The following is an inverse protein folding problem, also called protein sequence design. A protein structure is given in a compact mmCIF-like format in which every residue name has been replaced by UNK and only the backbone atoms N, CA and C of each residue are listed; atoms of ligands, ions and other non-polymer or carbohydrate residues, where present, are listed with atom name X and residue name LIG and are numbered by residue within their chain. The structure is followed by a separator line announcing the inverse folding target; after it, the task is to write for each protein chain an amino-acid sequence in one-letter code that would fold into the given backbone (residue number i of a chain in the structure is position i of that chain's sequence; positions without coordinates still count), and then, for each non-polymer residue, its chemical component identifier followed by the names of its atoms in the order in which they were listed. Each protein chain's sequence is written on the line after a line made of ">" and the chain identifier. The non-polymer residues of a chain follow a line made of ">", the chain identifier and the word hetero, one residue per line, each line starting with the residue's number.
data_IF_322874641569
#
_entry.id   IF_322874641569
#
_cell.length_a   1.000
_cell.length_b   1.000
_cell.length_c   1.000
_cell.angle_alpha   90.00
_cell.angle_beta   90.00
_cell.angle_gamma   90.00
#
_symmetry.space_group_name_H-M   'P 1'
#
loop_
_entity.id
_entity.type
_entity.pdbx_description
1 polymer ?
#
# COMPACT_ATOMS: atom_id res chain seq x y z
N UNK A 1 -8.17 16.09 15.36
CA UNK A 1 -7.69 15.56 13.39
C UNK A 1 -6.50 16.22 13.48
N UNK A 2 -6.34 17.50 13.83
CA UNK A 2 -4.88 17.96 13.06
C UNK A 2 -3.10 17.13 13.54
N UNK A 3 -3.54 16.41 14.39
CA UNK A 3 -1.59 15.49 14.79
C UNK A 3 -1.82 14.21 14.02
N UNK A 4 -2.97 13.61 13.36
CA UNK A 4 -2.35 12.65 12.44
C UNK A 4 -2.07 13.28 10.93
N UNK A 5 -2.81 14.22 10.44
CA UNK A 5 -1.84 15.28 9.46
C UNK A 5 -0.50 15.44 9.36
N UNK A 6 -0.15 15.78 10.53
CA UNK A 6 1.10 15.83 10.77
C UNK A 6 2.25 14.79 10.85
N UNK A 7 1.53 13.96 10.95
CA UNK A 7 2.14 12.53 11.08
C UNK A 7 2.62 11.87 9.85
N UNK A 8 1.24 12.06 9.06
CA UNK A 8 1.66 11.77 7.61
C UNK A 8 2.70 12.36 6.60
N UNK A 9 2.68 13.90 6.95
CA UNK A 9 3.83 14.36 5.99
C UNK A 9 5.05 14.37 6.66
N UNK A 10 5.19 13.92 7.56
CA UNK A 10 6.60 13.34 8.79
C UNK A 10 6.94 12.59 8.64
N UNK A 11 6.54 11.16 8.16
CA UNK A 11 6.51 10.18 8.27
C UNK A 11 7.20 9.68 6.99
N UNK A 12 7.89 10.84 5.56
CA UNK A 12 8.66 10.44 4.75
C UNK A 12 10.29 10.22 5.55
N UNK A 13 10.68 10.67 6.22
CA UNK A 13 11.71 10.10 7.41
C UNK A 13 11.99 9.29 7.86
N UNK A 14 12.28 8.07 8.29
CA UNK A 14 12.17 6.36 8.58
C UNK A 14 13.21 6.83 10.14
N UNK A 15 13.61 8.12 10.68
CA UNK A 15 13.93 8.44 11.73
C UNK A 15 12.70 8.95 13.07
N UNK A 16 11.80 9.98 12.22
CA UNK A 16 10.54 10.75 13.07
C UNK A 16 9.61 9.72 12.95
N UNK A 17 9.61 7.93 12.21
CA UNK A 17 8.66 7.09 12.39
C UNK A 17 9.36 6.24 13.51
N UNK A 18 10.71 6.06 13.46
CA UNK A 18 11.34 5.35 14.62
C UNK A 18 10.97 6.19 16.15
N UNK A 19 11.03 7.19 16.54
CA UNK A 19 10.92 7.80 17.51
C UNK A 19 9.28 7.99 17.71
N UNK A 20 8.74 8.35 16.52
CA UNK A 20 7.02 8.24 16.92
C UNK A 20 6.48 6.76 17.92
N UNK A 21 7.08 5.89 16.68
CA UNK A 21 6.98 4.42 17.61
C UNK A 21 7.27 4.05 18.78
N UNK A 22 8.38 4.38 19.14
CA UNK A 22 9.10 4.22 20.63
C UNK A 22 8.34 5.05 21.50
N UNK A 23 7.55 6.31 20.97
CA UNK A 23 6.79 7.21 22.15
C UNK A 23 4.97 6.74 22.53
N UNK A 24 5.23 4.96 21.68
CA UNK A 24 3.98 4.54 22.51
C UNK A 24 2.93 4.77 20.90
N UNK A 25 3.13 5.45 20.17
CA UNK A 25 2.02 5.70 19.67
C UNK A 25 0.89 5.12 18.51
N UNK A 26 1.46 4.11 18.40
CA UNK A 26 0.54 2.95 17.96
C UNK A 26 -0.33 2.03 18.39
N UNK A 27 -0.69 1.94 19.80
CA UNK A 27 -2.33 1.86 20.08
C UNK A 27 -3.13 2.97 19.68
N UNK A 28 -2.45 4.30 20.17
CA UNK A 28 -3.63 5.44 20.23
C UNK A 28 -3.88 5.91 18.15
N UNK A 29 -3.02 5.04 17.46
CA UNK A 29 -3.51 5.62 16.33
C UNK A 29 -4.66 4.00 16.28
N UNK A 30 -4.40 2.86 16.15
CA UNK A 30 -5.43 1.73 16.26
C UNK A 30 -6.88 2.35 17.01
N UNK A 31 -6.46 2.57 18.53
CA UNK A 31 -8.09 3.34 19.04
C UNK A 31 -8.22 4.78 18.31
N UNK A 32 -7.74 5.76 17.62
CA UNK A 32 -8.21 6.69 16.74
C UNK A 32 -8.82 5.92 15.81
N UNK A 33 -8.28 4.87 15.13
CA UNK A 33 -9.14 3.87 13.71
C UNK A 33 -10.64 3.17 14.52
N UNK A 34 -10.65 2.63 15.25
CA UNK A 34 -11.82 2.00 15.94
C UNK A 34 -12.59 2.93 16.16
N UNK A 35 -12.82 3.59 16.98
CA UNK A 35 -13.35 5.51 17.61
C UNK A 35 -13.89 6.12 16.26
N UNK A 36 -13.12 6.33 15.38
CA UNK A 36 -13.81 7.07 14.01
C UNK A 36 -13.93 6.28 12.75
N UNK A 37 -14.12 4.67 12.91
CA UNK A 37 -14.43 3.93 11.83
C UNK A 37 -15.52 4.56 10.98
N UNK A 38 -16.42 4.97 11.63
CA UNK A 38 -17.63 5.49 10.77
C UNK A 38 -17.22 6.24 10.09
N UNK A 39 -16.56 7.71 10.32
CA UNK A 39 -15.83 8.70 9.49
C UNK A 39 -14.79 8.15 8.59
N UNK A 40 -15.36 8.15 7.33
CA UNK A 40 -14.80 8.07 6.31
C UNK A 40 -12.95 8.76 5.60
N UNK A 41 -13.31 10.32 5.88
CA UNK A 41 -12.46 10.85 5.95
C UNK A 41 -11.27 10.60 7.26
N UNK A 42 -11.75 10.50 8.26
CA UNK A 42 -10.66 10.04 9.43
C UNK A 42 -9.51 8.48 9.40
N UNK A 43 -10.54 7.48 9.05
CA UNK A 43 -10.64 6.26 8.47
C UNK A 43 -9.43 6.33 7.74
N UNK A 44 -9.89 7.14 6.34
CA UNK A 44 -9.12 6.52 5.29
C UNK A 44 -7.64 7.73 5.31
N UNK A 45 -7.26 8.38 6.37
CA UNK A 45 -6.07 9.56 6.75
C UNK A 45 -5.41 8.73 8.04
N UNK A 46 -6.30 7.84 8.84
CA UNK A 46 -5.80 6.92 9.47
C UNK A 46 -4.75 5.61 9.39
N UNK A 47 -5.60 4.88 8.20
CA UNK A 47 -4.93 3.91 7.82
C UNK A 47 -3.81 4.48 6.74
N UNK A 48 -3.92 5.32 6.41
CA UNK A 48 -2.34 6.44 5.42
C UNK A 48 -1.34 6.39 6.39
N UNK A 49 -1.73 6.75 7.53
CA UNK A 49 -0.49 6.67 8.45
C UNK A 49 -0.30 5.36 8.91
N UNK A 50 -0.97 4.37 9.18
CA UNK A 50 -0.59 2.95 9.30
C UNK A 50 0.59 2.21 8.21
N UNK A 51 -0.21 2.82 6.95
CA UNK A 51 0.94 2.17 6.12
C UNK A 51 2.02 3.00 5.77
N UNK A 52 2.21 4.16 6.32
CA UNK A 52 3.31 4.63 6.37
C UNK A 52 4.33 4.37 7.66
N UNK A 53 4.01 4.38 8.76
CA UNK A 53 4.67 3.74 9.47
C UNK A 53 5.15 2.50 9.31
N UNK A 54 4.37 1.87 8.92
CA UNK A 54 4.73 0.17 8.81
C UNK A 54 5.94 0.25 7.06
N UNK A 55 5.73 1.18 6.58
CA UNK A 55 6.48 1.36 5.48
C UNK A 55 7.89 0.82 5.20
N UNK A 56 8.51 -0.30 5.75
CA UNK A 56 10.27 -0.52 5.71
C UNK A 56 10.45 -0.71 6.86
N UNK A 57 9.62 -1.12 7.63
CA UNK A 57 9.56 -1.22 9.59
C UNK A 57 9.03 -2.63 9.84
N UNK A 58 9.70 -3.75 10.01
CA UNK A 58 8.84 -4.54 10.28
C UNK A 58 8.61 -5.12 11.49
N UNK A 59 9.46 -4.28 12.55
CA UNK A 59 9.08 -3.82 13.81
C UNK A 59 8.08 -3.37 14.25
N UNK A 60 7.41 -2.00 13.29
CA UNK A 60 6.53 -1.49 13.25
C UNK A 60 5.31 -2.28 13.14
N UNK A 61 5.05 -2.86 12.48
CA UNK A 61 4.15 -3.65 11.63
C UNK A 61 4.24 -4.60 12.34
N UNK A 62 5.22 -5.37 13.28
CA UNK A 62 4.60 -6.14 14.57
C UNK A 62 3.79 -5.47 15.78
N UNK A 63 3.97 -4.35 16.18
CA UNK A 63 3.86 -3.50 16.85
C UNK A 63 2.05 -3.51 16.83
N UNK A 64 1.58 -3.35 15.69
CA UNK A 64 1.15 -3.10 14.57
C UNK A 64 -0.39 -4.25 15.17
N UNK A 65 0.17 -5.25 14.38
CA UNK A 65 -0.01 -6.34 14.74
C UNK A 65 -0.24 -6.76 16.10
N UNK A 66 0.14 -6.56 16.74
CA UNK A 66 0.24 -6.67 18.88
C UNK A 66 -0.89 -5.70 19.15
N UNK A 67 -1.46 -5.16 18.63
CA UNK A 67 -2.36 -3.76 19.21
C UNK A 67 -3.61 -4.40 18.34
N UNK A 68 -3.98 -4.95 17.63
CA UNK A 68 -5.22 -5.64 16.88
C UNK A 68 -5.93 -4.24 15.63
N UNK A 69 -4.44 -4.04 15.30
CA UNK A 69 -5.01 -3.50 14.10
C UNK A 69 -5.40 -3.95 12.82
N UNK A 70 -5.30 -5.31 12.07
CA UNK A 70 -5.53 -6.14 11.20
C UNK A 70 -7.06 -5.96 11.51
N UNK A 71 -7.83 -6.67 12.91
CA UNK A 71 -9.40 -6.66 12.89
C UNK A 71 -9.82 -5.15 12.60
N UNK A 72 -9.32 -3.73 13.00
CA UNK A 72 -10.10 -2.93 13.00
C UNK A 72 -9.91 -2.34 11.58
N UNK A 73 -8.59 -2.61 10.41
CA UNK A 73 -8.53 -2.86 9.38
C UNK A 73 -9.55 -3.34 8.19
N UNK A 74 -9.55 -4.57 8.53
CA UNK A 74 -10.76 -5.28 7.53
C UNK A 74 -12.09 -4.93 8.20
N UNK A 75 -12.15 -4.23 9.72
CA UNK A 75 -13.70 -3.66 9.53
C UNK A 75 -14.03 -2.47 9.11
N UNK A 76 -13.11 -1.26 8.79
CA UNK A 76 -12.78 -0.18 8.22
C UNK A 76 -13.20 -0.23 6.84
N UNK A 77 -12.79 -1.29 6.20
CA UNK A 77 -12.92 -1.88 4.62
C UNK A 77 -14.48 -2.34 4.55
N UNK A 78 -15.52 -3.19 5.65
CA UNK A 78 -16.26 -3.75 5.52
C UNK A 78 -17.59 -2.29 5.83
N UNK A 79 -17.42 -1.20 6.74
CA UNK A 79 -17.79 -0.16 7.34
C UNK A 79 -17.82 0.83 5.85
N UNK A 80 -16.81 0.48 4.71
CA UNK A 80 -16.79 1.75 4.08
C UNK A 80 -16.63 0.82 2.16
N UNK A 81 -17.51 0.22 1.77
CA UNK A 81 -16.91 -0.73 1.07
C UNK A 81 -17.06 0.10 -0.58
N UNK A 82 -17.50 1.32 -0.38
CA UNK A 82 -17.56 2.46 -1.94
C UNK A 82 -16.55 3.70 -1.73
N UNK A 83 -15.91 3.78 -0.08
CA UNK A 83 -14.88 4.57 -0.53
C UNK A 83 -13.88 4.62 -1.16
N UNK A 84 -13.02 4.57 -2.02
CA UNK A 84 -12.02 4.67 -3.05
C UNK A 84 -11.24 5.15 -1.88
N UNK A 85 -11.04 6.05 -1.12
CA UNK A 85 -10.05 6.22 -0.71
C UNK A 85 -9.56 5.67 1.09
N UNK A 86 -10.42 4.83 1.16
CA UNK A 86 -10.17 4.02 2.61
C UNK A 86 -9.46 2.99 1.99
N UNK A 87 -10.38 2.20 0.70
CA UNK A 87 -9.99 0.91 0.42
C UNK A 87 -8.67 0.89 -0.34
N UNK A 88 -8.47 1.90 -1.15
CA UNK A 88 -6.98 1.98 -1.34
C UNK A 88 -5.75 2.00 -0.29
N UNK A 89 -6.19 2.83 0.95
CA UNK A 89 -5.32 3.16 2.31
C UNK A 89 -5.15 1.62 3.04
N UNK A 90 -6.28 1.39 3.20
CA UNK A 90 -6.30 -0.07 3.15
C UNK A 90 -5.36 -1.16 2.95
N UNK A 91 -5.24 -1.13 1.77
CA UNK A 91 -4.67 -1.77 0.51
C UNK A 91 -2.99 -1.75 1.02
N UNK A 92 -2.99 -0.73 0.80
CA UNK A 92 -1.45 -0.15 1.40
C UNK A 92 -1.26 -0.15 2.79
N UNK A 93 -1.85 -0.57 3.82
CA UNK A 93 -1.54 -0.68 4.88
C UNK A 93 -1.15 -2.54 5.01
N UNK A 94 -2.01 -2.78 4.85
CA UNK A 94 -2.63 -4.75 4.78
C UNK A 94 -0.68 -4.84 4.11
N UNK A 95 -0.35 -4.38 2.59
CA UNK A 95 0.74 -4.59 2.03
C UNK A 95 1.91 -4.46 2.90
N UNK A 96 2.03 -3.35 3.39
CA UNK A 96 3.03 -2.84 4.14
C UNK A 96 3.19 -3.98 4.70
N UNK A 97 1.94 -4.22 5.88
CA UNK A 97 2.53 -5.02 6.72
C UNK A 97 3.01 -5.98 6.83
N UNK A 98 2.51 -6.85 5.59
CA UNK A 98 2.84 -8.27 5.17
C UNK A 98 4.05 -8.31 4.44
N UNK A 99 4.30 -7.37 3.76
CA UNK A 99 5.50 -7.52 2.75
C UNK A 99 6.85 -7.97 2.95
N UNK A 100 7.47 -7.42 4.47
CA UNK A 100 8.58 -8.69 5.11
C UNK A 100 7.91 -8.86 6.63
N UNK A 101 6.56 -9.54 6.80
CA UNK A 101 6.29 -10.08 7.88
C UNK A 101 5.40 -11.34 7.67
N UNK A 102 5.48 -12.61 6.47
CA UNK A 102 4.66 -13.21 5.72
C UNK A 102 3.99 -14.23 7.05
N UNK A 103 4.52 -14.27 8.52
CA UNK A 103 3.62 -14.77 9.77
C UNK A 103 2.76 -13.69 9.74
N UNK A 104 2.50 -12.57 9.68
CA UNK A 104 0.96 -11.78 9.85
C UNK A 104 0.25 -11.73 8.80
N UNK A 105 0.14 -13.10 8.00
CA UNK A 105 -0.65 -13.07 6.86
C UNK A 105 -1.40 -14.15 7.48
N UNK A 106 -1.26 -15.01 8.18
CA UNK A 106 -2.64 -16.01 8.95
C UNK A 106 -3.35 -15.59 9.35
N UNK A 107 -3.12 -14.15 10.28
CA UNK A 107 -4.49 -13.45 10.53
C UNK A 107 -4.84 -12.28 9.29
N UNK A 108 -4.43 -11.90 8.64
CA UNK A 108 -5.20 -11.45 7.44
C UNK A 108 -5.91 -12.24 6.42
N UNK A 109 -5.71 -13.80 6.37
CA UNK A 109 -6.40 -14.54 6.49
C UNK A 109 -7.93 -15.20 7.09
N UNK A 110 -7.53 -15.30 8.50
CA UNK A 110 -8.53 -15.45 9.21
C UNK A 110 -9.59 -14.22 8.92
N UNK A 111 -9.31 -13.43 8.72
CA UNK A 111 -10.06 -12.51 8.90
C UNK A 111 -10.74 -12.04 7.85
N UNK A 112 -10.60 -12.82 6.50
CA UNK A 112 -11.59 -12.60 5.39
C UNK A 112 -10.48 -11.29 4.49
N UNK A 113 -9.46 -11.13 4.67
CA UNK A 113 -8.81 -9.99 3.85
C UNK A 113 -8.86 -10.42 2.17
N UNK A 114 -8.63 -11.14 2.23
CA UNK A 114 -8.38 -11.91 0.14
C UNK A 114 -9.72 -11.60 -0.38
N UNK A 115 -11.45 -11.70 0.05
CA UNK A 115 -12.49 -11.52 -0.57
C UNK A 115 -12.47 -9.84 -0.55
N UNK A 116 -12.55 -9.15 0.64
CA UNK A 116 -12.25 -7.94 0.31
C UNK A 116 -11.88 -7.17 -0.40
N UNK A 117 -10.06 -7.70 -0.86
CA UNK A 117 -9.34 -7.12 -1.25
C UNK A 117 -9.71 -7.27 -3.17
N UNK A 118 -10.37 -8.14 -3.10
CA UNK A 118 -10.96 -9.08 -4.38
C UNK A 118 -12.59 -8.60 -5.01
N UNK A 119 -13.50 -8.08 -3.81
CA UNK A 119 -14.57 -7.27 -3.96
C UNK A 119 -14.41 -5.67 -4.17
N UNK A 120 -12.62 -5.30 -3.58
CA UNK A 120 -12.38 -4.17 -3.99
C UNK A 120 -11.95 -3.69 -5.33
N UNK A 121 -11.24 -5.01 -5.55
CA UNK A 121 -10.63 -5.00 -7.26
C UNK A 121 -11.97 -4.81 -8.40
N UNK A 122 -12.95 -5.65 -7.62
CA UNK A 122 -14.00 -5.34 -8.56
C UNK A 122 -14.72 -4.21 -8.98
N UNK A 123 -14.68 -3.18 -8.20
CA UNK A 123 -15.29 -1.79 -7.74
C UNK A 123 -14.39 -1.01 -8.44
N UNK A 124 -12.67 -1.29 -7.45
CA UNK A 124 -12.14 0.19 -8.16
C UNK A 124 -11.10 -0.40 -8.85
N UNK A 125 -10.90 -1.51 -9.50
CA UNK A 125 -9.69 -2.07 -10.70
C UNK A 125 -8.72 -1.40 -11.57
N UNK A 126 -9.80 -0.34 -12.08
CA UNK A 126 -9.37 0.54 -12.75
C UNK A 126 -8.90 1.70 -12.15
N UNK A 127 -8.91 2.23 -11.32
CA UNK A 127 -8.11 3.27 -10.01
C UNK A 127 -7.16 2.93 -10.02
N UNK A 128 -6.98 1.93 -9.06
CA UNK A 128 -5.85 0.89 -7.96
C UNK A 128 -5.70 -0.23 -8.08
N UNK A 129 -6.19 -1.00 -8.77
CA UNK A 129 -5.80 -2.19 -9.17
C UNK A 129 -4.97 -2.96 -9.21
N UNK A 130 -3.53 -2.40 -9.64
CA UNK A 130 -2.09 -2.95 -9.50
C UNK A 130 -1.92 -2.57 -7.90
N UNK A 131 -2.17 -1.79 -6.63
CA UNK A 131 -2.00 -1.77 -5.36
C UNK A 131 -2.80 -3.42 -4.92
N UNK A 132 -4.20 -3.22 -5.47
CA UNK A 132 -4.95 -4.49 -4.37
C UNK A 132 -3.94 -5.55 -4.84
N UNK A 133 -3.45 -5.79 -6.21
CA UNK A 133 -3.01 -7.24 -7.22
C UNK A 133 -1.56 -7.69 -6.30
N UNK A 134 -1.29 -5.96 -6.14
CA UNK A 134 0.11 -6.17 -5.02
C UNK A 134 -0.10 -6.47 -3.42
N UNK A 135 -1.19 -6.48 -2.82
CA UNK A 135 -1.38 -6.67 -1.74
C UNK A 135 -1.84 -7.89 -1.34
N UNK A 136 -2.72 -8.55 -2.49
CA UNK A 136 -3.18 -9.93 -3.01
C UNK A 136 -1.78 -11.03 -3.10
N UNK A 137 -0.94 -10.31 -3.70
CA UNK A 137 0.14 -10.71 -3.95
C UNK A 137 1.52 -11.26 -2.50
N UNK A 138 1.43 -10.12 -1.65
CA UNK A 138 2.17 -10.04 -0.36
C UNK A 138 1.22 -11.02 0.29
N UNK A 139 0.46 -10.95 0.71
CA UNK A 139 -0.68 -11.99 1.39
C UNK A 139 -0.23 -13.38 1.02
N UNK A 140 -0.01 -14.05 -0.39
CA UNK A 140 0.32 -15.17 -0.92
C UNK A 140 -1.06 -15.81 -1.28
N UNK A 141 -2.21 -14.68 -1.25
CA UNK A 141 -3.11 -14.86 -2.81
C UNK A 141 -2.67 -15.16 -3.79
N UNK A 142 -3.21 -16.55 -4.60
CA UNK A 142 -2.82 -16.37 -6.29
C UNK A 142 -3.22 -15.05 -6.89
N UNK A 143 -2.84 -14.42 -7.45
CA UNK A 143 -2.99 -13.64 -8.29
C UNK A 143 -2.64 -13.44 -9.66
N UNK A 144 -3.77 -13.14 -10.94
CA UNK A 144 -3.33 -13.58 -11.75
C UNK A 144 -3.00 -11.52 -12.34
N UNK A 145 -1.04 -11.81 -12.42
CA UNK A 145 -0.19 -10.79 -12.68
C UNK A 145 -0.63 -10.62 -14.45
N UNK A 146 -1.57 -9.40 -14.76
CA UNK A 146 -1.75 -8.74 -16.65
C UNK A 146 -0.21 -8.09 -16.59
N UNK A 147 1.18 -8.39 -16.79
CA UNK A 147 2.06 -7.92 -17.54
C UNK A 147 1.63 -6.62 -18.31
N UNK A 148 2.20 -5.59 -18.06
CA UNK A 148 1.66 -4.52 -19.32
C UNK A 148 2.54 -4.34 -19.80
N UNK A 149 4.08 -4.88 -19.50
CA UNK A 149 5.30 -4.78 -20.74
C UNK A 149 4.92 -5.91 -21.42
N UNK A 150 4.72 -6.04 -23.01
CA UNK A 150 4.80 -7.34 -23.23
C UNK A 150 6.55 -7.87 -24.18
N UNK A 151 7.49 -6.70 -23.71
CA UNK A 151 9.00 -6.90 -24.11
C UNK A 151 8.82 -6.79 -25.84
N UNK A 152 7.74 -6.50 -26.92
CA UNK A 152 8.16 -6.40 -27.98
C UNK A 152 8.99 -5.02 -28.25
N UNK A 153 10.18 -5.70 -28.67
CA UNK A 153 11.29 -4.45 -29.34
C UNK A 153 10.03 -4.01 -30.10
N UNK A 154 10.54 -2.04 -30.49
CA UNK A 154 10.11 -1.96 -31.32
C UNK A 154 11.26 -1.49 -32.11
N UNK A 155 11.67 -2.84 -33.60
CA UNK A 155 12.44 -3.26 -34.32
C UNK A 155 11.95 -2.21 -35.34
N UNK A 156 12.10 -0.89 -35.09
CA UNK A 156 11.80 -0.12 -36.52
C UNK A 156 13.16 -0.03 -37.15
N UNK A 157 13.19 -0.88 -38.53
CA UNK A 157 13.91 -0.61 -39.57
C UNK A 157 14.79 0.73 -39.20
N UNK A 158 15.98 0.62 -38.47
CA UNK A 158 16.88 2.55 -39.00
C UNK A 158 17.06 2.34 -40.33
N UNK A 159 16.00 3.00 -40.56
CA UNK A 159 16.83 3.37 -42.47
C UNK A 159 17.88 5.10 -42.46
N UNK A 160 19.21 4.05 -42.95
CA UNK A 160 20.20 4.93 -43.28
C UNK A 160 19.41 6.46 -44.08
N UNK A 161 19.74 7.87 -43.32
CA UNK A 161 19.65 9.12 -44.12
C UNK A 161 20.28 8.92 -45.38
N UNK A 162 19.85 8.88 -46.64
CA UNK A 162 20.85 9.09 -47.76
C UNK A 162 21.86 10.01 -47.58
N UNK A 163 22.34 11.13 -46.78
CA UNK A 163 23.03 11.80 -46.68
C UNK A 163 23.73 11.79 -45.85
N UNK A 164 24.66 10.87 -45.22
CA UNK A 164 25.66 10.45 -44.75
C UNK A 164 26.67 10.66 -45.05
N UNK A 165 27.36 12.01 -45.71
CA UNK A 165 28.81 12.27 -45.95
C UNK A 165 29.77 12.10 -44.39
N UNK A 166 30.34 10.67 -44.48
CA UNK A 166 31.46 10.86 -44.02
C UNK A 166 32.57 11.29 -43.94
N UNK A 167 32.55 12.73 -43.33
CA UNK A 167 34.33 12.59 -43.25
C UNK A 167 34.21 13.30 -41.61
N UNK A 168 34.91 12.22 -41.00
CA UNK A 168 35.41 12.71 -39.64
C UNK A 168 36.79 13.29 -39.60
N UNK A 169 36.83 14.25 -39.07
CA UNK A 169 37.68 15.20 -39.15
C UNK A 169 39.38 14.77 -38.17
N UNK A 170 40.26 13.79 -38.77
CA UNK A 170 41.11 13.46 -37.69
C UNK A 170 41.78 14.88 -37.01
N UNK A 171 41.84 14.55 -35.99
CA UNK A 171 43.27 15.49 -35.16
C UNK A 171 44.35 15.06 -35.64
#
# INVERSE_FOLDING_TARGET
>A
MCTVFRITALAGNDDVKRDLVKSGIVPVIVSVLSRHSSNAIATALTLKCIAALSLREPAHSKQFLDSGAPEVIVECMKVHPDNAAVQKNACWAIRNMVARCREHNAKFHELGAEALLNSSFAKFGDDFGFDIKSALRDLGCDVTLDEQWTGREYAEPWEEPANYNGNYLEF
#
